data_IF_853930180609
#
_entry.id   IF_853930180609
#
_cell.length_a   1.000
_cell.length_b   1.000
_cell.length_c   1.000
_cell.angle_alpha   90.00
_cell.angle_beta   90.00
_cell.angle_gamma   90.00
#
_symmetry.space_group_name_H-M   'P 1'
#
loop_
_entity.id
_entity.type
_entity.pdbx_description
1 polymer ?
#
# COMPACT_ATOMS: atom_id res chain seq x y z
N UNK A 1 -23.22 6.05 -10.80
CA UNK A 1 -21.83 6.41 -10.47
C UNK A 1 -20.72 5.06 -10.41
N UNK A 2 -19.60 5.24 -11.46
CA UNK A 2 -19.05 3.57 -11.52
C UNK A 2 -17.95 3.86 -10.30
N UNK A 3 -18.17 3.10 -9.34
CA UNK A 3 -16.56 3.28 -8.64
C UNK A 3 -15.78 2.69 -9.26
N UNK A 4 -14.25 3.38 -9.20
CA UNK A 4 -13.12 3.72 -9.94
C UNK A 4 -12.29 2.87 -9.04
N UNK A 5 -11.88 1.80 -8.80
CA UNK A 5 -11.36 0.54 -8.31
C UNK A 5 -10.22 0.99 -8.33
N UNK A 6 -9.28 1.38 -10.00
CA UNK A 6 -8.23 1.62 -9.74
C UNK A 6 -7.85 2.85 -9.35
N UNK A 7 -8.31 4.01 -9.27
CA UNK A 7 -8.07 5.03 -8.25
C UNK A 7 -8.31 5.13 -7.40
N UNK A 8 -9.37 4.25 -6.03
CA UNK A 8 -9.27 3.23 -4.94
C UNK A 8 -7.74 2.61 -4.80
N UNK A 9 -7.32 1.51 -5.68
CA UNK A 9 -5.66 1.21 -5.41
C UNK A 9 -4.72 2.42 -5.64
N UNK A 10 -4.68 2.91 -6.47
CA UNK A 10 -3.53 4.58 -6.16
C UNK A 10 -3.45 4.78 -5.23
N UNK A 11 -4.56 5.12 -4.10
CA UNK A 11 -4.44 6.24 -3.20
C UNK A 11 -3.96 5.04 -2.32
N UNK A 12 -4.25 3.71 -2.39
CA UNK A 12 -3.42 2.62 -0.97
C UNK A 12 -2.23 2.97 -1.38
N UNK A 13 -1.30 2.85 -2.77
CA UNK A 13 -0.33 2.57 -2.60
C UNK A 13 0.42 4.16 -2.29
N UNK A 14 -0.08 5.39 -2.86
CA UNK A 14 0.58 6.39 -2.40
C UNK A 14 0.41 6.78 -0.98
N UNK A 15 -0.32 6.68 -0.15
CA UNK A 15 -0.92 6.60 1.48
C UNK A 15 -0.35 5.27 2.12
N UNK A 16 0.45 4.34 1.75
CA UNK A 16 1.31 3.29 1.95
C UNK A 16 2.25 3.78 3.26
N UNK A 17 2.52 3.18 4.40
CA UNK A 17 3.52 3.95 5.39
C UNK A 17 4.67 3.42 4.52
N UNK A 18 5.89 3.91 5.58
CA UNK A 18 7.47 3.14 5.13
C UNK A 18 7.72 2.18 6.31
N UNK A 19 6.88 1.52 7.04
CA UNK A 19 6.98 0.42 7.56
C UNK A 19 5.34 -0.40 7.85
N UNK A 20 5.93 -1.80 8.08
CA UNK A 20 4.91 -2.55 8.02
C UNK A 20 3.48 -2.43 9.13
N UNK A 21 2.70 -2.57 9.05
CA UNK A 21 1.72 -2.55 10.28
C UNK A 21 0.38 -2.48 9.82
N UNK A 22 -0.38 -2.01 10.21
CA UNK A 22 -2.34 -1.63 9.51
C UNK A 22 -2.60 -0.25 10.07
N UNK A 23 -3.04 0.02 8.85
CA UNK A 23 -3.39 1.69 8.28
C UNK A 23 -5.09 1.35 7.57
N UNK A 24 -5.69 2.83 8.32
CA UNK A 24 -6.95 3.53 7.21
C UNK A 24 -6.55 4.23 6.57
N UNK A 25 -7.44 4.00 5.58
CA UNK A 25 -7.26 4.60 4.16
C UNK A 25 -8.70 5.21 3.44
N UNK A 26 -8.54 6.54 3.14
CA UNK A 26 -9.95 7.48 2.51
C UNK A 26 -9.53 6.65 0.96
N UNK A 27 -10.52 5.86 0.42
CA UNK A 27 -10.59 5.79 -0.76
C UNK A 27 -11.05 6.28 -1.40
N UNK A 28 -11.66 7.53 -1.29
CA UNK A 28 -12.47 8.88 -1.70
C UNK A 28 -14.27 7.65 -2.13
N UNK A 29 -15.02 8.92 -2.28
CA UNK A 29 -16.28 8.64 -2.63
C UNK A 29 -17.09 8.32 -1.22
N UNK A 30 -16.54 8.69 -0.30
CA UNK A 30 -17.06 8.05 0.97
C UNK A 30 -16.64 6.54 1.52
N UNK A 31 -15.91 6.12 0.72
CA UNK A 31 -14.88 5.01 1.77
C UNK A 31 -13.95 4.75 2.26
N UNK A 32 -13.77 4.04 3.13
CA UNK A 32 -12.71 3.92 3.91
C UNK A 32 -12.07 2.33 4.17
N UNK A 33 -10.88 2.16 3.94
CA UNK A 33 -10.13 1.15 4.11
C UNK A 33 -9.04 0.69 5.40
N UNK A 34 -9.58 -0.56 5.90
CA UNK A 34 -8.84 -1.09 7.01
C UNK A 34 -7.28 -2.24 6.06
N UNK A 35 -6.03 -1.80 5.59
CA UNK A 35 -5.43 -2.71 4.91
C UNK A 35 -3.89 -3.16 6.15
N UNK A 36 -3.58 -4.91 6.24
CA UNK A 36 -2.63 -4.90 6.79
C UNK A 36 -1.49 -4.73 5.02
N UNK A 37 -0.53 -4.26 6.19
CA UNK A 37 0.56 -4.05 5.05
C UNK A 37 2.08 -4.37 5.76
N UNK A 38 3.02 -5.28 4.79
CA UNK A 38 4.10 -5.46 5.28
C UNK A 38 5.14 -5.20 3.99
N UNK A 39 6.23 -4.73 4.43
CA UNK A 39 7.25 -3.87 3.61
C UNK A 39 8.61 -3.99 3.91
N UNK A 40 9.73 -5.08 3.53
CA UNK A 40 10.64 -5.55 3.43
C UNK A 40 11.83 -4.53 2.83
N UNK A 41 12.55 -4.06 3.36
CA UNK A 41 13.64 -3.33 2.88
C UNK A 41 14.85 -4.28 2.08
N UNK A 42 15.91 -4.17 1.71
CA UNK A 42 17.29 -4.70 1.58
C UNK A 42 18.29 -3.76 1.41
N UNK A 43 19.43 -3.53 2.31
CA UNK A 43 20.29 -2.58 2.07
C UNK A 43 21.23 -3.43 0.81
N UNK A 44 21.64 -1.96 -0.18
CA UNK A 44 22.25 -2.12 -0.99
C UNK A 44 23.68 -1.59 -1.23
N UNK A 45 24.69 -2.19 -1.30
CA UNK A 45 25.31 -1.10 -1.62
C UNK A 45 25.75 -0.78 -3.10
N UNK A 46 25.88 0.31 -3.41
CA UNK A 46 26.00 0.88 -4.81
C UNK A 46 27.28 1.43 -5.11
N UNK A 47 28.02 1.43 -5.94
CA UNK A 47 29.53 2.38 -6.45
C UNK A 47 30.61 1.78 -6.20
N UNK A 48 31.59 2.35 -6.81
CA UNK A 48 33.22 1.79 -7.60
C UNK A 48 34.09 2.55 -6.37
N UNK A 49 35.80 1.84 -6.78
CA UNK A 49 36.96 2.50 -6.63
C UNK A 49 37.63 2.61 -7.52
N UNK A 50 38.25 4.33 -7.45
CA UNK A 50 38.99 4.95 -6.60
C UNK A 50 38.62 6.15 -5.88
N UNK A 51 38.56 6.49 -4.44
CA UNK A 51 37.95 7.24 -3.53
C UNK A 51 37.31 7.55 -2.82
N UNK A 52 36.81 6.42 -2.54
CA UNK A 52 35.09 5.60 -1.91
C UNK A 52 34.52 6.58 -1.02
N UNK A 53 33.69 7.43 -0.89
CA UNK A 53 32.05 7.18 -0.41
C UNK A 53 31.10 5.95 -0.98
N UNK A 54 30.75 5.26 -0.20
CA UNK A 54 30.01 4.28 -0.25
C UNK A 54 28.63 4.69 0.25
N UNK A 55 27.54 4.77 -0.76
CA UNK A 55 26.44 5.05 -0.38
C UNK A 55 25.09 3.75 -0.08
N UNK A 56 24.85 3.92 0.94
CA UNK A 56 23.89 2.71 1.52
C UNK A 56 22.38 3.28 0.65
N UNK A 57 21.63 2.27 -0.23
CA UNK A 57 20.81 2.51 -0.88
C UNK A 57 19.99 1.82 -0.19
N UNK A 58 18.51 1.66 0.29
CA UNK A 58 17.57 0.85 1.17
C UNK A 58 16.83 1.05 -0.75
N UNK A 59 16.57 -0.39 -1.02
CA UNK A 59 15.53 -0.92 -1.38
C UNK A 59 14.40 -1.67 -1.66
N UNK A 60 13.19 -1.41 -1.38
CA UNK A 60 12.28 -2.38 -1.21
C UNK A 60 12.50 -3.93 -2.24
N UNK A 61 12.23 -5.05 -0.93
CA UNK A 61 12.60 -6.24 -1.54
C UNK A 61 12.09 -6.67 -1.68
N UNK A 62 10.28 -6.46 -0.89
CA UNK A 62 9.18 -7.03 -0.91
C UNK A 62 8.17 -6.21 -0.13
N UNK A 63 6.88 -6.44 -0.98
CA UNK A 63 5.96 -5.62 -0.56
C UNK A 63 4.29 -6.20 -0.90
N UNK A 64 3.39 -6.61 0.28
CA UNK A 64 3.10 -6.75 0.44
C UNK A 64 1.30 -6.07 1.03
N UNK A 65 -0.09 -6.01 -0.01
CA UNK A 65 -1.35 -5.61 0.96
C UNK A 65 -2.06 -6.09 1.20
N UNK A 66 -3.29 -6.58 2.25
CA UNK A 66 -3.96 -7.16 2.56
C UNK A 66 -5.07 -6.17 2.85
N UNK A 67 -6.29 -6.41 1.86
CA UNK A 67 -7.07 -5.53 2.54
C UNK A 67 -8.03 -6.30 3.57
N UNK A 68 -8.38 -5.72 4.87
CA UNK A 68 -9.04 -6.58 6.23
C UNK A 68 -10.36 -5.92 5.60
N UNK A 69 -10.49 -4.98 6.09
CA UNK A 69 -12.22 -4.26 5.73
C UNK A 69 -12.56 -3.18 4.91
N UNK A 70 -13.19 -3.07 4.60
CA UNK A 70 -13.79 -1.70 3.80
C UNK A 70 -15.11 -1.21 4.21
N UNK A 71 -15.04 -0.14 4.46
CA UNK A 71 -16.63 0.42 4.98
C UNK A 71 -17.00 2.10 4.37
N UNK A 72 -18.33 1.99 3.98
CA UNK A 72 -18.68 3.37 3.73
C UNK A 72 -19.03 4.40 4.60
N UNK A 73 -19.48 5.69 4.51
CA UNK A 73 -19.45 7.13 5.57
C UNK A 73 -20.50 7.02 6.11
N UNK A 74 -21.49 5.99 6.28
CA UNK A 74 -22.48 5.63 7.57
C UNK A 74 -22.02 4.49 8.04
N UNK A 75 -20.51 3.61 7.40
CA UNK A 75 -20.09 2.58 8.41
C UNK A 75 -20.82 0.87 7.84
N UNK A 76 -21.13 0.78 6.59
CA UNK A 76 -21.59 -0.33 6.38
C UNK A 76 -20.16 -0.76 5.71
N UNK A 77 -20.05 -2.04 6.00
CA UNK A 77 -19.32 -2.84 5.15
C UNK A 77 -19.77 -2.94 4.00
N UNK A 78 -18.46 -3.18 3.06
CA UNK A 78 -18.76 -2.85 1.38
C UNK A 78 -17.81 -4.59 0.97
N UNK A 79 -18.46 -5.69 1.13
CA UNK A 79 -17.45 -6.87 1.39
C UNK A 79 -16.79 -7.18 -0.61
N UNK A 80 -18.14 -6.14 -1.62
CA UNK A 80 -17.71 -6.43 -3.19
C UNK A 80 -16.28 -5.45 -3.50
N UNK A 81 -16.81 -4.12 -2.61
CA UNK A 81 -15.16 -3.29 -2.64
C UNK A 81 -13.81 -4.71 -2.20
N UNK A 82 -13.62 -5.07 -1.12
CA UNK A 82 -12.60 -5.56 -0.27
C UNK A 82 -12.45 -7.04 -1.39
N UNK A 83 -13.82 -7.60 -1.96
CA UNK A 83 -13.07 -8.63 -3.16
C UNK A 83 -12.19 -8.21 -3.82
N UNK A 84 -13.03 -6.90 -4.35
CA UNK A 84 -12.37 -6.11 -5.64
C UNK A 84 -10.72 -5.84 -5.72
N UNK A 85 -10.56 -5.09 -4.68
CA UNK A 85 -9.49 -4.76 -4.21
C UNK A 85 -8.16 -5.41 -4.32
N UNK A 86 -8.61 -6.45 -3.36
CA UNK A 86 -7.90 -8.02 -3.05
C UNK A 86 -6.83 -8.72 -4.22
N UNK A 87 -8.13 -8.30 -5.50
CA UNK A 87 -7.84 -8.83 -7.30
C UNK A 87 -7.11 -7.95 -7.45
N UNK A 88 -7.14 -6.58 -7.26
CA UNK A 88 -6.13 -5.34 -7.85
C UNK A 88 -4.74 -5.36 -7.29
N UNK A 89 -4.52 -5.45 -5.57
CA UNK A 89 -3.56 -5.10 -4.92
C UNK A 89 -2.38 -6.72 -4.85
N UNK A 90 -2.48 -7.38 -5.92
CA UNK A 90 -1.96 -8.70 -5.99
C UNK A 90 -0.45 -8.32 -6.94
#
# INVERSE_FOLDING_TARGET
MQLDIDAMVQTIYNESPSESGRFEVELGNGYTAEIDYDVRYRDEIGGSYENWDFEHITVIDYEYYEVLSVWDEEGNECPDIVKQLKEKLR
#
